data_IF_383942440611
#
_entry.id   IF_383942440611
#
_cell.length_a   1.000
_cell.length_b   1.000
_cell.length_c   1.000
_cell.angle_alpha   90.00
_cell.angle_beta   90.00
_cell.angle_gamma   90.00
#
_symmetry.space_group_name_H-M   'P 1'
#
loop_
_entity.id
_entity.type
_entity.pdbx_description
1 polymer ?
#
# COMPACT_ATOMS: atom_id res chain seq x y z
N UNK A 1 -19.42 35.35 2.94
CA UNK A 1 -20.28 34.12 2.98
C UNK A 1 -19.04 33.01 2.66
N UNK A 2 -18.30 32.48 3.33
CA UNK A 2 -17.03 31.74 2.39
C UNK A 2 -17.78 30.71 2.22
N UNK A 3 -17.14 30.76 0.25
CA UNK A 3 -17.31 29.33 0.07
C UNK A 3 -16.72 27.99 0.50
N UNK A 4 -17.41 27.38 1.61
CA UNK A 4 -16.53 26.06 2.23
C UNK A 4 -16.63 25.62 0.37
N UNK A 5 -15.02 25.47 -0.35
CA UNK A 5 -15.20 24.43 -1.26
C UNK A 5 -15.63 23.31 -0.99
N UNK A 6 -16.92 22.73 -0.40
CA UNK A 6 -17.67 21.73 -0.63
C UNK A 6 -16.72 20.82 -1.68
N UNK A 7 -15.42 20.16 -1.82
CA UNK A 7 -14.97 18.77 -2.63
C UNK A 7 -15.69 17.71 -2.52
N UNK A 8 -17.01 18.18 -2.96
CA UNK A 8 -17.92 17.53 -3.67
C UNK A 8 -16.62 16.70 -4.56
N UNK A 9 -16.18 15.67 -4.02
CA UNK A 9 -15.14 14.67 -4.96
C UNK A 9 -16.62 13.40 -4.80
N UNK A 10 -17.50 14.12 -6.25
CA UNK A 10 -18.16 13.64 -7.53
C UNK A 10 -17.23 12.37 -7.56
N UNK A 11 -18.22 11.01 -7.11
CA UNK A 11 -17.92 9.49 -7.41
C UNK A 11 -17.89 9.11 -9.28
N UNK A 12 -17.91 10.41 -10.16
CA UNK A 12 -17.97 10.73 -11.18
C UNK A 12 -16.92 10.93 -12.14
N UNK A 13 -16.04 11.90 -11.29
CA UNK A 13 -14.53 12.68 -11.85
C UNK A 13 -13.32 11.45 -12.27
N UNK A 14 -13.40 11.47 -13.71
CA UNK A 14 -12.12 10.12 -13.83
C UNK A 14 -10.82 11.31 -14.00
N UNK A 15 -10.62 12.22 -13.67
CA UNK A 15 -9.68 12.92 -12.98
C UNK A 15 -8.61 12.62 -12.32
N UNK A 16 -9.14 11.78 -11.11
CA UNK A 16 -8.02 11.10 -10.12
C UNK A 16 -8.18 9.45 -10.65
N UNK A 17 -8.98 9.26 -12.03
CA UNK A 17 -9.09 7.45 -12.22
C UNK A 17 -7.20 6.94 -12.79
N UNK A 18 -6.86 7.98 -13.34
CA UNK A 18 -5.35 7.54 -13.71
C UNK A 18 -4.46 7.53 -12.88
N UNK A 19 -4.34 8.49 -11.61
CA UNK A 19 -3.92 8.63 -10.63
C UNK A 19 -3.81 7.17 -9.33
N UNK A 20 -5.31 6.80 -9.60
CA UNK A 20 -5.80 5.62 -8.72
C UNK A 20 -5.49 4.45 -9.08
N UNK A 21 -5.10 4.66 -10.76
CA UNK A 21 -4.99 2.71 -11.37
C UNK A 21 -3.37 3.11 -11.72
N UNK A 22 -2.71 3.74 -11.47
CA UNK A 22 -1.41 3.82 -11.29
C UNK A 22 -0.95 3.56 -10.05
N UNK A 23 -1.23 4.17 -8.83
CA UNK A 23 -1.42 3.68 -7.37
C UNK A 23 -1.59 2.26 -7.24
N UNK A 24 -2.82 1.82 -7.56
CA UNK A 24 -3.51 0.22 -7.48
C UNK A 24 -2.21 -0.41 -7.96
N UNK A 25 -1.87 0.12 -9.48
CA UNK A 25 -0.84 -0.89 -10.69
C UNK A 25 0.38 -0.55 -9.85
N UNK A 26 0.80 -0.05 -8.87
CA UNK A 26 2.25 -0.05 -8.31
C UNK A 26 2.22 -1.02 -7.14
N UNK A 27 1.00 -0.73 -6.33
CA UNK A 27 0.84 -1.61 -5.07
C UNK A 27 0.84 -3.10 -5.39
N UNK A 28 0.02 -3.04 -6.70
CA UNK A 28 -0.28 -4.93 -7.15
C UNK A 28 0.48 -5.27 -7.90
N UNK A 29 1.18 -4.68 -8.61
CA UNK A 29 2.46 -5.06 -9.76
C UNK A 29 3.64 -5.50 -9.03
N UNK A 30 4.68 -5.39 -10.50
CA UNK A 30 5.65 -5.63 -9.59
C UNK A 30 6.65 -5.27 -8.66
N UNK A 31 6.21 -3.46 -9.03
CA UNK A 31 7.26 -2.77 -8.05
C UNK A 31 6.63 -2.84 -6.53
N UNK A 32 5.31 -3.11 -6.44
CA UNK A 32 4.36 -4.20 -4.82
C UNK A 32 5.72 -5.12 -4.22
N UNK A 33 5.20 -6.06 -4.53
CA UNK A 33 6.49 -7.08 -4.90
C UNK A 33 7.64 -6.74 -4.75
N UNK A 34 8.72 -6.42 -5.38
CA UNK A 34 10.10 -5.85 -5.22
C UNK A 34 9.97 -5.19 -3.88
N UNK A 35 9.31 -4.11 -3.71
CA UNK A 35 9.15 -3.69 -2.49
C UNK A 35 9.22 -4.50 -0.91
N UNK A 36 8.01 -5.28 -1.41
CA UNK A 36 8.35 -6.63 -0.12
C UNK A 36 9.25 -7.20 0.03
N UNK A 37 9.97 -7.46 -1.14
CA UNK A 37 11.33 -8.53 -0.81
C UNK A 37 12.30 -7.77 -0.35
N UNK A 38 12.70 -6.49 -1.25
CA UNK A 38 13.83 -5.39 -0.44
C UNK A 38 13.69 -5.27 1.17
N UNK A 39 12.27 -4.63 1.39
CA UNK A 39 12.03 -5.10 2.95
C UNK A 39 12.23 -6.47 3.62
N UNK A 40 11.89 -6.92 3.05
CA UNK A 40 12.15 -8.38 3.84
C UNK A 40 13.50 -8.95 3.67
N UNK A 41 14.64 -8.20 2.64
CA UNK A 41 16.11 -8.71 2.89
C UNK A 41 16.46 -7.80 3.78
N UNK A 42 16.24 -6.67 3.76
CA UNK A 42 16.62 -5.39 4.63
C UNK A 42 16.49 -5.72 6.31
N UNK A 43 15.42 -6.41 6.88
CA UNK A 43 15.15 -7.05 7.49
C UNK A 43 16.13 -8.13 8.03
N UNK A 44 15.90 -9.05 6.95
CA UNK A 44 16.97 -9.87 7.37
C UNK A 44 18.22 -9.73 7.59
N UNK A 45 19.18 -8.74 6.71
CA UNK A 45 20.81 -7.99 7.35
C UNK A 45 20.53 -7.43 8.48
N UNK A 46 19.20 -6.70 9.06
CA UNK A 46 19.36 -6.70 10.17
C UNK A 46 19.50 -7.20 11.19
N UNK A 47 17.88 -7.78 10.85
CA UNK A 47 18.49 -9.76 11.99
C UNK A 47 19.52 -10.11 12.41
N UNK A 48 20.04 -10.47 10.95
CA UNK A 48 21.61 -11.07 10.73
C UNK A 48 22.88 -10.36 11.90
N UNK A 49 22.57 -9.27 11.94
CA UNK A 49 23.86 -7.99 11.98
C UNK A 49 23.45 -7.86 13.81
N UNK A 50 22.02 -7.99 14.26
CA UNK A 50 21.43 -8.25 15.87
C UNK A 50 21.57 -9.38 16.42
N UNK A 51 22.07 -10.48 15.60
CA UNK A 51 21.43 -12.12 16.51
C UNK A 51 20.63 -12.09 17.02
N UNK A 52 19.21 -11.42 16.00
CA UNK A 52 17.66 -11.37 16.69
C UNK A 52 17.09 -11.91 15.57
N UNK A 53 16.27 -13.16 15.41
CA UNK A 53 15.39 -13.13 14.49
C UNK A 53 13.99 -12.03 14.12
N UNK A 54 14.03 -11.25 15.52
CA UNK A 54 12.65 -10.24 15.39
C UNK A 54 13.12 -9.40 14.28
N UNK A 55 13.83 -8.72 13.82
CA UNK A 55 13.86 -7.85 12.35
C UNK A 55 13.10 -8.62 10.97
N UNK A 56 14.01 -9.58 11.14
CA UNK A 56 13.48 -10.64 9.95
C UNK A 56 11.97 -10.80 9.86
N UNK A 57 11.36 -10.98 11.23
CA UNK A 57 10.11 -11.25 11.55
C UNK A 57 8.78 -10.20 11.29
N UNK A 58 9.21 -9.09 10.97
CA UNK A 58 8.90 -8.09 11.33
C UNK A 58 8.83 -7.73 10.08
N UNK A 59 9.88 -7.90 8.65
CA UNK A 59 9.89 -7.99 6.94
C UNK A 59 9.35 -8.77 7.10
N UNK A 60 8.46 -9.85 7.21
CA UNK A 60 7.71 -10.89 7.09
C UNK A 60 6.53 -10.52 7.19
N UNK A 61 6.00 -10.19 8.61
CA UNK A 61 4.69 -9.18 8.64
C UNK A 61 4.56 -7.95 7.88
N UNK A 62 5.46 -6.79 7.59
CA UNK A 62 5.32 -6.28 6.19
C UNK A 62 4.97 -6.85 4.95
N UNK A 63 5.32 -7.79 4.70
CA UNK A 63 5.24 -8.46 3.26
C UNK A 63 4.10 -8.54 3.15
N UNK A 64 3.68 -9.56 4.23
CA UNK A 64 2.08 -10.27 4.46
C UNK A 64 1.13 -8.85 3.83
N UNK A 65 1.34 -8.30 5.07
CA UNK A 65 0.47 -6.97 5.06
C UNK A 65 0.51 -6.02 3.82
N UNK A 66 1.25 -5.97 2.85
CA UNK A 66 1.69 -5.62 1.88
C UNK A 66 0.80 -5.86 0.30
N UNK A 67 0.72 -7.24 0.64
CA UNK A 67 0.10 -8.11 -0.21
C UNK A 67 -1.38 -8.39 0.19
N UNK A 68 -1.52 -8.04 1.14
CA UNK A 68 -3.12 -8.29 1.27
C UNK A 68 -4.03 -6.35 0.88
N UNK A 69 -3.23 -5.94 1.73
CA UNK A 69 -3.52 -4.14 2.06
C UNK A 69 -4.36 -3.49 0.76
N UNK A 70 -3.45 -3.31 -0.36
CA UNK A 70 -4.15 -3.05 -1.47
C UNK A 70 -5.95 -3.42 -1.92
N UNK A 71 -6.14 -4.73 -1.91
CA UNK A 71 -7.17 -5.85 -1.89
C UNK A 71 -8.13 -5.27 -0.89
N UNK A 72 -7.88 -5.22 0.73
CA UNK A 72 -8.94 -4.72 1.00
C UNK A 72 -9.02 -3.09 1.26
N UNK A 73 -8.37 -2.51 1.50
CA UNK A 73 -8.56 -0.85 0.91
C UNK A 73 -9.91 -1.00 -0.32
N UNK A 74 -9.36 -1.25 -1.56
CA UNK A 74 -10.10 -1.50 -2.85
C UNK A 74 -11.62 -1.86 -2.33
N UNK A 75 -11.92 -3.06 -1.56
CA UNK A 75 -13.30 -3.64 -1.11
C UNK A 75 -13.74 -2.51 -0.27
N UNK A 76 -13.08 -2.55 0.80
CA UNK A 76 -13.44 -0.93 1.50
C UNK A 76 -14.08 0.10 0.61
N UNK A 77 -13.67 0.27 -0.28
CA UNK A 77 -13.77 1.49 -1.20
C UNK A 77 -15.48 1.43 -1.89
N UNK A 78 -15.36 0.16 -2.43
CA UNK A 78 -16.26 -0.38 -3.29
C UNK A 78 -17.70 -0.35 -2.39
N UNK A 79 -17.47 -0.73 -0.65
CA UNK A 79 -18.49 -0.89 -0.15
C UNK A 79 -19.23 0.07 0.39
N UNK A 80 -18.57 1.13 -0.23
CA UNK A 80 -18.98 2.92 0.93
C UNK A 80 -20.07 3.59 -0.45
N UNK A 81 -19.21 3.29 -1.63
CA UNK A 81 -20.13 4.11 -2.81
C UNK A 81 -21.36 3.08 -2.98
#
# INVERSE_FOLDING_TARGET
MTAAATASASTEGTEFQDLYDMLVGWSEGYLGKALAIAAFLTGAIVGFAKSTAMPALVGVVFAVVFSIGPGIIAGMMTAVI
#
